data_IF_498877796357
#
_entry.id   IF_498877796357
#
_cell.length_a   1.000
_cell.length_b   1.000
_cell.length_c   1.000
_cell.angle_alpha   90.00
_cell.angle_beta   90.00
_cell.angle_gamma   90.00
#
_symmetry.space_group_name_H-M   'P 1'
#
loop_
_entity.id
_entity.type
_entity.pdbx_description
1 polymer ?
#
# COMPACT_ATOMS: atom_id res chain seq x y z
N UNK A 1 7.15 -12.50 20.98
CA UNK A 1 8.52 -12.98 20.05
C UNK A 1 8.38 -12.41 18.15
N UNK A 2 9.79 -12.88 18.02
CA UNK A 2 9.61 -12.08 16.35
C UNK A 2 8.94 -13.22 15.70
N UNK A 3 8.52 -14.34 16.11
CA UNK A 3 8.12 -15.63 15.12
C UNK A 3 6.65 -15.01 14.31
N UNK A 4 6.11 -14.23 15.01
CA UNK A 4 4.35 -14.15 14.44
C UNK A 4 4.88 -12.96 13.10
N UNK A 5 6.20 -12.32 13.17
CA UNK A 5 6.98 -11.51 12.11
C UNK A 5 7.26 -12.33 10.95
N UNK A 6 7.89 -12.96 11.37
CA UNK A 6 8.65 -14.14 10.29
C UNK A 6 7.59 -15.02 9.50
N UNK A 7 6.79 -15.17 10.17
CA UNK A 7 5.64 -15.69 9.72
C UNK A 7 4.94 -15.39 8.34
N UNK A 8 4.70 -14.20 9.19
CA UNK A 8 4.03 -12.84 7.84
C UNK A 8 5.17 -12.73 6.56
N UNK A 9 6.42 -13.02 6.86
CA UNK A 9 7.27 -12.48 5.75
C UNK A 9 7.49 -14.20 5.15
N UNK A 10 7.11 -15.06 5.40
CA UNK A 10 7.24 -16.36 4.73
C UNK A 10 5.50 -16.55 3.83
N UNK A 11 4.65 -15.75 4.02
CA UNK A 11 3.65 -15.69 3.49
C UNK A 11 3.82 -14.58 2.41
N UNK A 12 4.13 -13.48 2.64
CA UNK A 12 4.46 -12.39 2.08
C UNK A 12 5.77 -13.02 0.77
N UNK A 13 6.29 -13.75 0.95
CA UNK A 13 7.10 -14.45 -0.04
C UNK A 13 6.58 -15.42 -1.22
N UNK A 14 5.89 -16.68 -0.59
CA UNK A 14 4.49 -17.09 -1.33
C UNK A 14 4.11 -16.74 -1.76
N UNK A 15 3.22 -15.41 -1.74
CA UNK A 15 2.21 -14.73 -2.04
C UNK A 15 3.41 -13.75 -3.30
N UNK A 16 4.36 -13.52 -3.05
CA UNK A 16 5.03 -12.61 -4.04
C UNK A 16 5.53 -13.79 -5.29
N UNK A 17 5.61 -14.97 -5.03
CA UNK A 17 6.32 -15.98 -5.74
C UNK A 17 4.75 -16.50 -6.64
N UNK A 18 4.07 -16.62 -6.26
CA UNK A 18 2.20 -17.80 -6.58
C UNK A 18 1.65 -15.97 -7.15
N UNK A 19 1.35 -15.27 -6.61
CA UNK A 19 0.35 -13.93 -7.14
C UNK A 19 1.20 -12.67 -6.72
N UNK A 20 2.09 -12.04 -7.88
CA UNK A 20 2.91 -10.78 -7.41
C UNK A 20 1.93 -9.68 -7.11
N UNK A 21 0.56 -9.75 -7.91
CA UNK A 21 0.18 -8.68 -7.79
C UNK A 21 -0.97 -8.08 -7.09
N UNK A 22 -0.81 -9.66 -5.68
CA UNK A 22 -1.31 -9.31 -4.55
C UNK A 22 -0.36 -8.68 -3.43
N UNK A 23 1.02 -8.40 -3.74
CA UNK A 23 1.93 -7.72 -2.93
C UNK A 23 2.01 -6.53 -3.38
N UNK A 24 1.77 -6.59 -4.92
CA UNK A 24 2.10 -5.31 -5.33
C UNK A 24 0.70 -4.21 -4.87
N UNK A 25 -0.37 -4.34 -4.96
CA UNK A 25 -1.39 -3.70 -5.14
C UNK A 25 -2.06 -3.38 -3.68
N UNK A 26 -1.42 -4.03 -2.76
CA UNK A 26 -1.66 -3.77 -0.93
C UNK A 26 -1.19 -2.51 -1.29
N UNK A 27 -1.61 -1.79 0.20
CA UNK A 27 -2.69 -2.63 1.45
C UNK A 27 -4.19 -2.56 0.68
N UNK A 28 -5.34 -3.25 1.06
CA UNK A 28 -6.56 -3.97 0.94
C UNK A 28 -7.70 -3.27 1.71
N UNK A 29 -7.15 -3.52 2.79
CA UNK A 29 -8.26 -3.12 3.86
C UNK A 29 -8.02 -2.06 4.65
N UNK A 30 -6.84 -1.27 4.36
CA UNK A 30 -6.76 0.25 4.25
C UNK A 30 -7.40 1.20 3.70
N UNK A 31 -8.32 2.34 4.62
CA UNK A 31 -9.13 3.33 4.28
C UNK A 31 -8.49 3.62 2.90
N UNK A 32 -7.14 3.97 2.87
CA UNK A 32 -6.21 4.30 1.63
C UNK A 32 -5.95 3.64 1.43
N UNK A 33 -5.47 3.69 0.25
CA UNK A 33 -4.74 2.54 -0.81
C UNK A 33 -3.36 3.40 -1.07
N UNK A 34 -2.28 2.79 -2.03
CA UNK A 34 -1.13 3.66 -2.26
C UNK A 34 -1.44 4.91 -3.12
N UNK A 35 -0.90 5.52 -2.71
CA UNK A 35 -0.73 7.26 -3.50
C UNK A 35 -0.47 7.28 -4.30
N UNK A 36 -0.63 8.00 -5.46
CA UNK A 36 -0.12 8.56 -7.00
C UNK A 36 0.58 9.28 -6.60
N UNK A 37 2.29 9.33 -6.12
CA UNK A 37 2.94 10.08 -5.87
C UNK A 37 3.37 10.95 -6.98
N UNK A 38 3.35 10.54 -7.98
CA UNK A 38 3.94 11.20 -9.54
C UNK A 38 3.06 12.12 -9.70
N UNK A 39 1.48 11.99 -9.74
CA UNK A 39 0.30 12.94 -10.00
C UNK A 39 -0.02 13.97 -8.43
N UNK A 40 0.46 13.67 -7.55
CA UNK A 40 0.97 14.46 -6.27
C UNK A 40 1.50 15.52 -6.42
N UNK A 41 3.10 15.17 -7.09
CA UNK A 41 4.07 15.98 -7.46
C UNK A 41 3.86 16.96 -8.80
N UNK A 42 2.79 16.50 -9.58
CA UNK A 42 2.80 17.75 -10.64
C UNK A 42 1.08 18.02 -10.99
N UNK A 43 0.57 17.69 -9.70
CA UNK A 43 -0.87 18.72 -9.40
C UNK A 43 -0.94 18.70 -8.25
N UNK A 44 0.03 19.90 -7.48
CA UNK A 44 0.27 19.84 -6.12
C UNK A 44 -1.24 20.98 -5.67
N UNK A 45 -2.09 20.32 -4.53
CA UNK A 45 -2.90 20.78 -3.83
C UNK A 45 -2.87 20.71 -2.65
N UNK A 46 -2.65 22.26 -1.96
CA UNK A 46 -1.60 22.06 -0.72
C UNK A 46 -2.19 22.46 0.28
N UNK A 47 -3.46 23.20 0.11
CA UNK A 47 -4.29 24.06 0.68
C UNK A 47 -6.10 23.37 1.18
N UNK A 48 -6.17 23.35 2.17
CA UNK A 48 -7.76 22.65 2.37
C UNK A 48 -8.80 23.57 1.97
N UNK A 49 -9.12 23.11 0.93
CA UNK A 49 -10.91 23.87 0.70
C UNK A 49 -11.91 23.39 1.29
N UNK A 50 -12.74 23.66 1.92
CA UNK A 50 -13.78 22.93 2.62
C UNK A 50 -14.94 23.25 1.32
N UNK A 51 -15.81 22.01 1.06
CA UNK A 51 -16.84 21.48 0.65
C UNK A 51 -17.63 23.05 1.10
N UNK A 52 -18.36 23.34 -0.32
CA UNK A 52 -19.47 24.44 0.20
C UNK A 52 -20.91 23.18 0.65
#
# INVERSE_FOLDING_TARGET
TLDGFIDAMIKIKHEAETNPELVKGAPYSLPVRRLDDVKAARELDLAYKPAA
#
